data_IF_627066833854
#
_entry.id   IF_627066833854
#
_cell.length_a   1.000
_cell.length_b   1.000
_cell.length_c   1.000
_cell.angle_alpha   90.00
_cell.angle_beta   90.00
_cell.angle_gamma   90.00
#
_symmetry.space_group_name_H-M   'P 1'
#
loop_
_entity.id
_entity.type
_entity.pdbx_description
1 polymer ?
#
# COMPACT_ATOMS: atom_id res chain seq x y z
N UNK A 1 49.36 -10.97 27.29
CA UNK A 1 48.91 -10.25 26.60
C UNK A 1 47.30 -10.26 26.41
N UNK A 2 46.31 -9.62 26.91
CA UNK A 2 45.11 -9.25 27.17
C UNK A 2 45.00 -7.62 27.51
N UNK A 3 45.06 -6.74 26.57
CA UNK A 3 44.91 -5.69 26.81
C UNK A 3 43.59 -5.13 26.46
N UNK A 4 42.33 -4.44 27.53
CA UNK A 4 41.47 -4.06 27.12
C UNK A 4 41.53 -2.62 26.80
N UNK A 5 40.99 -2.11 25.59
CA UNK A 5 41.29 -0.74 25.32
C UNK A 5 39.98 -0.03 26.23
N UNK A 6 40.66 1.25 26.47
CA UNK A 6 39.73 1.88 27.30
C UNK A 6 38.27 2.87 26.53
N UNK A 7 37.28 2.78 27.70
CA UNK A 7 36.36 3.54 27.16
C UNK A 7 36.99 5.04 26.70
N UNK A 8 36.14 5.60 25.05
CA UNK A 8 36.45 6.76 24.89
C UNK A 8 36.63 8.54 25.42
N UNK A 9 36.87 8.74 24.98
CA UNK A 9 36.61 10.58 26.05
C UNK A 9 35.53 10.98 25.05
N UNK A 10 34.56 11.66 26.26
CA UNK A 10 33.80 12.17 25.71
C UNK A 10 33.94 13.51 24.19
N UNK A 11 35.24 14.08 24.36
CA UNK A 11 35.52 15.35 23.40
C UNK A 11 36.03 14.58 22.29
N UNK A 12 35.86 13.04 21.82
CA UNK A 12 35.99 12.81 20.33
C UNK A 12 34.96 12.96 19.52
N UNK A 13 33.62 12.35 20.77
CA UNK A 13 32.52 12.62 19.85
C UNK A 13 32.09 13.96 19.25
N UNK A 14 32.54 14.88 19.57
CA UNK A 14 31.96 16.62 18.95
C UNK A 14 32.98 16.77 17.79
N UNK A 15 34.18 16.16 17.60
CA UNK A 15 34.62 16.00 15.80
C UNK A 15 33.96 15.26 15.20
N UNK A 16 32.95 14.36 14.93
CA UNK A 16 32.22 14.23 13.98
C UNK A 16 30.77 14.42 13.64
N UNK A 17 30.82 15.90 14.50
CA UNK A 17 29.76 16.83 13.63
C UNK A 17 30.01 18.30 13.03
N UNK A 18 31.76 18.07 13.02
CA UNK A 18 32.02 19.32 12.18
C UNK A 18 32.41 18.93 10.67
N UNK A 19 32.32 17.48 9.94
CA UNK A 19 32.77 17.13 8.83
C UNK A 19 31.17 16.36 8.41
N UNK A 20 30.52 16.15 8.69
CA UNK A 20 29.28 15.31 8.52
C UNK A 20 28.84 16.36 7.19
N UNK A 21 29.42 16.61 6.20
CA UNK A 21 28.78 16.24 4.79
C UNK A 21 27.41 16.27 5.05
N UNK A 22 26.63 16.59 5.05
CA UNK A 22 24.75 16.13 4.92
C UNK A 22 25.12 15.76 3.14
N UNK A 23 25.00 14.29 3.12
CA UNK A 23 24.35 13.87 1.91
C UNK A 23 22.81 14.45 1.92
N UNK A 24 22.71 15.44 1.39
CA UNK A 24 21.53 15.72 0.88
C UNK A 24 21.25 14.86 -0.03
N UNK A 25 20.60 13.55 0.11
CA UNK A 25 19.29 12.63 -0.51
C UNK A 25 18.42 13.78 -1.26
N UNK A 26 18.53 13.89 -2.34
CA UNK A 26 17.70 14.43 -2.85
C UNK A 26 16.36 13.58 -2.74
N UNK A 27 15.43 14.13 -2.66
CA UNK A 27 14.34 13.34 -2.44
C UNK A 27 13.91 12.83 -3.62
N UNK A 28 13.96 11.66 -3.54
CA UNK A 28 13.41 10.65 -4.75
C UNK A 28 11.72 10.80 -4.20
N UNK A 29 11.25 11.81 -4.00
CA UNK A 29 9.69 11.72 -3.73
C UNK A 29 8.79 10.08 -3.71
N UNK A 30 8.81 10.19 -2.76
CA UNK A 30 7.41 8.51 -2.44
C UNK A 30 6.62 8.36 -3.89
N UNK A 31 7.08 7.06 -4.33
CA UNK A 31 5.87 6.92 -5.50
C UNK A 31 4.50 7.18 -5.17
N UNK A 32 3.18 7.60 -5.41
CA UNK A 32 1.99 7.41 -5.60
C UNK A 32 1.50 6.21 -5.26
N UNK A 33 1.00 6.17 -3.89
CA UNK A 33 0.41 4.48 -3.71
C UNK A 33 -1.10 4.85 -3.58
N UNK A 34 -1.89 4.06 -3.58
CA UNK A 34 -3.47 3.77 -3.51
C UNK A 34 -3.74 3.70 -1.99
N UNK A 35 -3.96 5.22 -0.94
CA UNK A 35 -3.68 4.67 0.37
C UNK A 35 -5.53 4.55 1.31
N UNK A 36 -5.28 4.60 2.70
CA UNK A 36 -6.55 4.67 2.89
C UNK A 36 -7.69 3.41 2.28
N UNK A 37 -6.83 2.29 2.14
CA UNK A 37 -7.85 1.83 1.23
C UNK A 37 -9.31 0.84 2.34
N UNK A 38 -10.73 1.03 1.92
CA UNK A 38 -11.78 0.43 2.62
C UNK A 38 -12.84 -0.47 1.83
N UNK A 39 -13.48 -1.42 2.45
CA UNK A 39 -14.44 -1.37 2.12
C UNK A 39 -15.88 -0.89 2.91
N UNK A 40 -16.67 0.08 2.09
CA UNK A 40 -18.11 0.50 2.37
C UNK A 40 -19.02 -0.77 2.49
N UNK A 41 -19.72 -1.23 3.02
CA UNK A 41 -20.75 -2.00 2.94
C UNK A 41 -22.45 -1.82 3.80
N UNK A 42 -23.00 -2.27 2.46
CA UNK A 42 -24.13 -2.35 2.86
C UNK A 42 -25.52 -2.96 2.26
N UNK A 43 -25.66 -4.03 3.19
CA UNK A 43 -25.55 -5.48 3.01
C UNK A 43 -25.09 -6.64 2.31
N UNK A 44 -25.40 -7.25 1.40
CA UNK A 44 -24.90 -7.93 0.23
C UNK A 44 -24.02 -6.66 -1.09
N UNK A 45 -24.15 -5.45 -0.82
CA UNK A 45 -23.06 -4.16 -1.26
C UNK A 45 -21.98 -3.68 -0.98
N UNK A 46 -21.11 -4.17 -1.83
CA UNK A 46 -20.02 -4.02 -0.84
C UNK A 46 -18.95 -3.33 -1.88
N UNK A 47 -18.66 -1.72 -1.52
CA UNK A 47 -17.37 -0.50 -2.20
C UNK A 47 -16.57 -0.82 -2.10
N UNK A 48 -15.24 -1.34 -2.66
CA UNK A 48 -13.83 -1.00 -2.04
C UNK A 48 -13.52 0.57 -2.70
N UNK A 49 -12.98 1.07 -2.06
CA UNK A 49 -12.46 2.74 -1.65
C UNK A 49 -11.07 2.81 -1.56
N UNK A 50 -10.67 3.95 -2.19
CA UNK A 50 -9.48 3.95 -1.69
C UNK A 50 -8.72 5.91 -2.25
N UNK A 51 -8.08 6.41 -1.17
CA UNK A 51 -7.71 7.96 -1.88
C UNK A 51 -6.30 8.12 -2.75
N UNK A 52 -6.25 8.98 -3.66
CA UNK A 52 -5.43 9.13 -4.77
C UNK A 52 -5.56 10.53 -4.71
N UNK A 53 -4.66 11.42 -4.94
CA UNK A 53 -4.25 12.31 -5.64
C UNK A 53 -3.92 12.59 -7.05
N UNK A 54 -5.64 12.66 -7.32
CA UNK A 54 -5.35 13.20 -8.85
C UNK A 54 -5.26 14.14 -9.30
N UNK A 55 -4.71 15.44 -8.77
CA UNK A 55 -4.46 16.63 -8.30
C UNK A 55 -3.14 16.32 -9.16
N UNK A 56 -2.01 15.62 -8.61
CA UNK A 56 -0.76 15.57 -8.70
C UNK A 56 -0.72 14.40 -9.76
N UNK A 57 -1.61 13.58 -9.84
CA UNK A 57 -1.13 12.01 -10.21
C UNK A 57 -2.53 11.70 -10.92
N UNK A 58 -2.91 12.63 -11.84
CA UNK A 58 -4.26 12.67 -13.14
C UNK A 58 -3.95 11.02 -13.97
N UNK A 59 -2.99 10.65 -14.50
CA UNK A 59 -2.79 10.05 -15.51
C UNK A 59 -2.57 8.23 -14.63
N UNK A 60 -3.49 7.86 -13.59
CA UNK A 60 -3.51 7.00 -14.07
C UNK A 60 -4.86 5.60 -13.83
N UNK A 61 -4.28 4.69 -13.54
CA UNK A 61 -5.58 3.74 -13.67
C UNK A 61 -4.91 2.58 -12.73
N UNK A 62 -6.11 2.01 -12.38
CA UNK A 62 -6.46 1.26 -11.17
C UNK A 62 -6.83 -0.18 -11.53
N UNK A 63 -6.26 -1.38 -10.40
CA UNK A 63 -6.91 -2.61 -10.85
C UNK A 63 -6.89 -3.11 -9.61
N UNK A 64 -8.13 -3.93 -9.57
CA UNK A 64 -8.13 -4.59 -7.83
C UNK A 64 -8.09 -6.10 -7.58
N UNK A 65 -7.27 -6.36 -7.01
CA UNK A 65 -7.10 -7.83 -6.90
C UNK A 65 -7.07 -8.36 -5.34
N UNK A 66 -7.78 -9.41 -5.98
CA UNK A 66 -8.41 -10.40 -4.11
C UNK A 66 -7.70 -11.32 -4.27
N UNK A 67 -7.48 -12.18 -3.48
CA UNK A 67 -6.99 -13.24 -3.00
C UNK A 67 -8.27 -13.86 -1.68
N UNK A 68 -8.48 -15.92 -1.81
CA UNK A 68 -9.43 -15.81 -1.43
C UNK A 68 -8.63 -17.13 -0.62
N UNK A 69 -8.57 -17.07 0.87
CA UNK A 69 -7.85 -17.60 1.91
C UNK A 69 -8.29 -18.73 1.71
N UNK A 70 -9.54 -19.38 1.83
CA UNK A 70 -10.08 -20.75 2.29
C UNK A 70 -10.11 -21.48 0.76
N UNK A 71 -9.33 -20.80 -0.30
CA UNK A 71 -9.32 -21.78 -1.42
C UNK A 71 -8.17 -21.73 -2.10
N UNK A 72 -8.18 -20.35 -2.45
CA UNK A 72 -6.40 -20.19 -3.23
C UNK A 72 -5.48 -19.52 -3.12
N UNK A 73 -4.35 -19.54 -2.59
CA UNK A 73 -3.28 -19.02 -2.26
C UNK A 73 -3.03 -17.84 -3.29
N UNK A 74 -3.31 -17.33 -4.37
CA UNK A 74 -2.90 -16.79 -5.26
C UNK A 74 -3.66 -15.71 -5.41
N UNK A 75 -3.17 -14.63 -6.17
CA UNK A 75 -3.81 -13.13 -6.39
C UNK A 75 -4.60 -13.33 -7.53
N UNK A 76 -5.80 -12.72 -7.39
CA UNK A 76 -7.00 -12.97 -9.01
C UNK A 76 -7.25 -11.49 -9.06
N UNK A 77 -6.63 -10.98 -10.02
CA UNK A 77 -7.79 -9.78 -10.54
C UNK A 77 -9.09 -9.94 -10.98
N UNK A 78 -9.90 -8.81 -10.28
CA UNK A 78 -11.03 -8.59 -10.30
C UNK A 78 -11.57 -8.19 -11.82
N UNK A 79 -11.93 -8.50 -12.87
CA UNK A 79 -12.30 -8.65 -14.16
C UNK A 79 -13.31 -7.00 -14.38
N UNK A 80 -14.11 -6.64 -13.62
CA UNK A 80 -14.93 -5.97 -13.15
C UNK A 80 -14.11 -4.83 -13.08
N UNK A 81 -13.05 -4.33 -12.36
CA UNK A 81 -12.43 -3.73 -11.59
C UNK A 81 -10.73 -3.49 -12.51
N UNK A 82 -10.45 -3.62 -13.83
CA UNK A 82 -9.28 -3.86 -14.45
C UNK A 82 -9.25 -2.54 -15.06
N UNK A 83 -8.30 -1.60 -14.91
CA UNK A 83 -7.84 -0.76 -15.25
C UNK A 83 -8.35 0.61 -15.49
N UNK A 84 -9.79 0.71 -14.27
CA UNK A 84 -10.44 1.73 -13.76
C UNK A 84 -10.14 2.87 -13.69
N UNK A 85 -10.14 4.74 -13.93
CA UNK A 85 -9.95 5.57 -13.71
C UNK A 85 -10.34 6.26 -12.31
N UNK A 86 -11.76 5.79 -11.68
CA UNK A 86 -12.13 5.44 -10.60
C UNK A 86 -11.71 5.19 -9.28
N UNK A 87 -11.41 6.23 -8.26
CA UNK A 87 -11.09 5.38 -7.33
C UNK A 87 -11.93 4.49 -6.20
N UNK A 88 -12.59 3.41 -6.95
CA UNK A 88 -13.30 2.83 -6.53
C UNK A 88 -14.03 1.68 -7.17
N UNK A 89 -14.42 0.34 -6.52
CA UNK A 89 -14.71 -0.59 -7.39
C UNK A 89 -15.95 -1.58 -6.55
N UNK A 90 -16.95 -1.77 -7.25
CA UNK A 90 -18.13 -2.99 -6.89
C UNK A 90 -17.66 -4.32 -7.19
N UNK A 91 -17.34 -4.67 -5.62
CA UNK A 91 -16.48 -5.95 -5.21
C UNK A 91 -17.96 -6.86 -4.69
N UNK A 92 -19.41 -6.44 -5.24
CA UNK A 92 -20.28 -7.76 -4.60
C UNK A 92 -20.27 -9.02 -4.91
N UNK A 93 -20.06 -9.30 -6.21
CA UNK A 93 -19.72 -10.59 -6.83
C UNK A 93 -18.83 -11.76 -6.03
N UNK A 94 -18.65 -11.08 -4.36
CA UNK A 94 -17.65 -12.08 -3.87
C UNK A 94 -19.12 -12.90 -3.15
N UNK A 95 -18.21 -13.91 -2.52
CA UNK A 95 -19.32 -14.69 -1.76
C UNK A 95 -19.46 -14.44 -0.09
N UNK A 96 -20.50 -14.18 0.10
CA UNK A 96 -20.95 -13.75 1.94
C UNK A 96 -19.95 -14.54 2.91
N UNK A 97 -20.02 -16.38 2.48
CA UNK A 97 -18.78 -16.79 3.32
C UNK A 97 -17.80 -16.91 2.32
N UNK A 98 -16.85 -16.51 3.22
CA UNK A 98 -15.30 -16.49 2.92
C UNK A 98 -14.44 -15.70 3.87
N UNK A 99 -12.91 -15.37 3.66
CA UNK A 99 -12.07 -14.33 3.94
C UNK A 99 -11.13 -13.88 2.73
N UNK A 100 -11.24 -12.79 2.37
CA UNK A 100 -10.91 -11.96 1.76
C UNK A 100 -9.47 -11.44 1.92
N UNK A 101 -8.48 -11.19 1.04
CA UNK A 101 -7.56 -9.79 0.73
C UNK A 101 -8.19 -9.19 -0.43
N UNK A 102 -7.78 -7.61 0.15
CA UNK A 102 -7.61 -6.88 -1.18
C UNK A 102 -6.38 -6.17 -1.32
N UNK A 103 -6.04 -6.00 -2.24
CA UNK A 103 -5.26 -4.76 -2.99
C UNK A 103 -5.51 -4.29 -4.24
N UNK A 104 -4.73 -2.85 -4.29
CA UNK A 104 -5.59 -2.22 -5.20
C UNK A 104 -4.08 -1.55 -5.94
N UNK A 105 -3.64 -1.93 -7.35
CA UNK A 105 -2.94 -1.26 -7.80
C UNK A 105 -2.96 -0.18 -8.89
N UNK A 106 -1.60 1.01 -8.71
CA UNK A 106 -1.74 2.26 -9.54
C UNK A 106 -1.29 2.09 -10.65
N UNK A 107 -1.36 2.40 -11.34
CA UNK A 107 -0.75 2.18 -13.24
C UNK A 107 -0.24 3.78 -13.40
N UNK A 108 0.64 4.31 -13.19
CA UNK A 108 0.69 6.17 -13.24
C UNK A 108 1.41 6.21 -14.74
N UNK A 109 0.73 6.99 -15.46
CA UNK A 109 1.42 7.17 -16.96
C UNK A 109 2.27 5.74 -17.98
N UNK A 110 1.10 4.82 -17.44
CA UNK A 110 1.12 3.51 -18.22
C UNK A 110 2.82 2.49 -17.91
N UNK A 111 3.16 3.04 -16.81
CA UNK A 111 4.76 2.62 -16.78
C UNK A 111 5.41 2.38 -14.94
N UNK A 112 4.77 3.04 -14.17
CA UNK A 112 4.99 2.92 -13.07
C UNK A 112 3.46 2.30 -11.89
N UNK A 113 4.47 1.13 -11.54
CA UNK A 113 2.95 0.37 -11.06
C UNK A 113 3.10 0.46 -9.48
N UNK A 114 2.66 0.87 -8.42
CA UNK A 114 2.14 0.65 -6.80
C UNK A 114 1.50 0.15 -6.68
N UNK A 115 1.66 -0.55 -5.42
CA UNK A 115 0.34 -1.40 -4.55
C UNK A 115 -0.17 -0.60 -3.24
N UNK A 116 -1.44 -0.41 -3.17
CA UNK A 116 -1.57 0.04 -1.83
C UNK A 116 -1.07 -1.16 -0.61
N UNK A 117 -1.56 -0.77 0.78
CA UNK A 117 -1.42 -1.91 1.55
C UNK A 117 -2.12 -3.06 1.17
N UNK A 118 -2.27 -4.02 2.17
CA UNK A 118 -3.34 -5.00 1.99
C UNK A 118 -4.66 -5.29 2.81
N UNK A 119 -5.76 -5.08 2.30
CA UNK A 119 -7.39 -5.07 3.12
C UNK A 119 -7.81 -6.57 3.52
N UNK A 120 -7.82 -6.69 4.24
CA UNK A 120 -8.25 -8.27 4.99
C UNK A 120 -9.83 -7.92 5.07
N UNK A 121 -10.84 -8.84 4.47
CA UNK A 121 -12.35 -8.86 4.55
C UNK A 121 -12.40 -9.68 4.80
N UNK A 122 -13.86 -9.51 5.85
CA UNK A 122 -14.95 -10.86 6.04
C UNK A 122 -16.02 -10.24 5.62
N UNK A 123 -16.77 -10.88 4.62
CA UNK A 123 -18.08 -10.27 4.49
C UNK A 123 -19.26 -10.28 5.70
N UNK A 124 -18.88 -11.43 6.93
CA UNK A 124 -19.84 -11.51 7.31
C UNK A 124 -19.75 -10.82 8.99
N UNK A 125 -17.94 -10.79 9.36
CA UNK A 125 -17.55 -10.04 10.68
C UNK A 125 -17.68 -8.76 10.09
N UNK A 126 -17.41 -7.94 8.97
CA UNK A 126 -16.82 -6.79 8.78
C UNK A 126 -18.15 -5.78 7.83
N UNK A 127 -19.14 -6.44 7.90
CA UNK A 127 -20.04 -5.21 7.28
C UNK A 127 -21.30 -5.02 8.45
N UNK A 128 -20.94 -5.06 9.80
CA UNK A 128 -22.08 -4.78 10.69
C UNK A 128 -21.87 -3.55 10.82
#
# INVERSE_FOLDING_TARGET
MDVWPDAIPWSVILLFLLNGRSVETTGLGEQPYPQNIKVEALNTNYKLKWDWDFTNYANVTFSVQKLIMDLYKEWQQMMECANITINECDISHITVVGSYKFQVSALLAGTYRTLSDVLPFNPLTDSK
#
